data_IF_912855811383
#
_entry.id   IF_912855811383
#
_cell.length_a   1.000
_cell.length_b   1.000
_cell.length_c   1.000
_cell.angle_alpha   90.00
_cell.angle_beta   90.00
_cell.angle_gamma   90.00
#
_symmetry.space_group_name_H-M   'P 1'
#
loop_
_entity.id
_entity.type
_entity.pdbx_description
1 polymer ?
#
# COMPACT_ATOMS: atom_id res chain seq x y z
N UNK A 1 -55.94 62.56 -50.27
CA UNK A 1 -55.66 63.44 -48.91
C UNK A 1 -54.71 62.50 -47.89
N UNK A 2 -53.37 62.75 -47.47
CA UNK A 2 -52.64 61.98 -46.73
C UNK A 2 -52.95 61.24 -45.23
N UNK A 3 -52.52 60.57 -45.08
CA UNK A 3 -51.98 60.12 -43.63
C UNK A 3 -50.64 59.21 -44.03
N UNK A 4 -49.50 59.95 -43.64
CA UNK A 4 -48.40 59.53 -42.79
C UNK A 4 -48.19 58.86 -41.51
N UNK A 5 -47.96 57.44 -41.88
CA UNK A 5 -47.57 56.74 -40.71
C UNK A 5 -46.16 56.42 -40.51
N UNK A 6 -45.40 57.16 -39.63
CA UNK A 6 -44.38 57.48 -38.88
C UNK A 6 -43.77 55.61 -38.74
N UNK A 7 -42.30 55.57 -39.25
CA UNK A 7 -41.24 54.49 -39.22
C UNK A 7 -40.52 54.49 -37.76
N UNK A 8 -40.94 54.09 -36.53
CA UNK A 8 -39.85 54.33 -35.66
C UNK A 8 -38.52 53.62 -36.15
N UNK A 9 -37.69 54.39 -36.03
CA UNK A 9 -36.00 53.94 -35.93
C UNK A 9 -35.49 53.55 -34.68
N UNK A 10 -34.68 52.50 -34.32
CA UNK A 10 -33.07 52.50 -33.42
C UNK A 10 -33.79 51.37 -32.55
N UNK A 11 -32.78 50.56 -32.26
CA UNK A 11 -33.04 49.92 -30.63
C UNK A 11 -32.13 48.67 -31.02
N UNK A 12 -30.82 48.35 -31.15
CA UNK A 12 -29.81 48.75 -30.54
C UNK A 12 -29.31 48.09 -29.68
N UNK A 13 -28.51 46.66 -30.36
CA UNK A 13 -27.49 46.46 -29.26
C UNK A 13 -28.23 45.43 -27.89
N UNK A 14 -28.33 44.29 -28.05
CA UNK A 14 -28.86 43.31 -26.80
C UNK A 14 -28.65 41.90 -27.37
N UNK A 15 -27.73 41.26 -27.94
CA UNK A 15 -27.71 39.88 -29.03
C UNK A 15 -25.51 39.69 -28.48
N UNK A 16 -25.22 39.97 -27.66
CA UNK A 16 -23.89 39.26 -27.11
C UNK A 16 -23.45 39.23 -25.83
N UNK A 17 -24.72 38.47 -24.49
CA UNK A 17 -24.53 38.51 -23.47
C UNK A 17 -24.77 36.82 -23.03
N UNK A 18 -25.22 36.32 -24.16
CA UNK A 18 -25.79 34.67 -24.00
C UNK A 18 -24.67 33.69 -24.21
N UNK A 19 -23.98 33.65 -24.14
CA UNK A 19 -22.92 32.57 -24.44
C UNK A 19 -21.79 32.58 -23.70
N UNK A 20 -21.60 33.40 -22.38
CA UNK A 20 -20.36 33.35 -21.41
C UNK A 20 -21.42 32.76 -20.07
N UNK A 21 -22.26 31.42 -20.05
CA UNK A 21 -22.75 30.84 -18.69
C UNK A 21 -22.78 29.02 -19.00
N UNK A 22 -21.70 28.85 -19.85
CA UNK A 22 -21.89 27.60 -19.95
C UNK A 22 -20.79 26.83 -19.54
N UNK A 23 -19.66 27.15 -18.78
CA UNK A 23 -17.93 26.65 -18.67
C UNK A 23 -18.18 26.06 -17.29
N UNK A 24 -18.67 26.02 -16.56
CA UNK A 24 -18.83 25.43 -14.85
C UNK A 24 -19.22 24.27 -14.41
N UNK A 25 -19.52 23.53 -15.29
CA UNK A 25 -20.39 21.78 -14.71
C UNK A 25 -19.15 21.01 -15.01
N UNK A 26 -18.53 20.76 -14.18
CA UNK A 26 -17.85 19.46 -14.53
C UNK A 26 -16.76 19.64 -13.26
N UNK A 27 -16.68 19.85 -12.54
CA UNK A 27 -15.69 19.13 -11.51
C UNK A 27 -16.77 17.44 -10.80
N UNK A 28 -16.32 16.89 -11.17
CA UNK A 28 -16.59 15.57 -11.39
C UNK A 28 -15.80 15.51 -9.97
N UNK A 29 -16.93 15.36 -8.42
CA UNK A 29 -16.46 14.97 -7.31
C UNK A 29 -15.74 13.88 -7.02
N UNK A 30 -14.30 13.72 -7.08
CA UNK A 30 -14.08 12.27 -6.69
C UNK A 30 -14.33 11.80 -5.60
N UNK A 31 -15.19 10.83 -5.70
CA UNK A 31 -15.43 10.42 -4.54
C UNK A 31 -14.40 9.14 -4.07
N UNK A 32 -14.02 9.53 -2.86
CA UNK A 32 -13.26 9.04 -1.92
C UNK A 32 -13.23 7.62 -2.13
N UNK A 33 -12.67 6.67 -2.00
CA UNK A 33 -12.90 5.05 -2.22
C UNK A 33 -12.79 4.71 -1.07
N UNK A 34 -13.84 3.85 -1.01
CA UNK A 34 -14.15 3.50 1.01
C UNK A 34 -13.12 2.75 1.27
N UNK A 35 -12.33 2.88 2.27
CA UNK A 35 -11.91 1.96 2.93
C UNK A 35 -12.32 1.41 4.08
N UNK A 36 -11.78 0.10 4.22
CA UNK A 36 -12.64 -0.95 5.09
C UNK A 36 -12.03 -0.62 6.57
N UNK A 37 -12.66 -0.73 7.24
CA UNK A 37 -12.50 -0.75 8.76
C UNK A 37 -12.70 -2.15 9.89
N UNK A 38 -12.76 -2.39 11.12
CA UNK A 38 -12.84 -3.59 11.78
C UNK A 38 -14.32 -3.18 12.41
N UNK A 39 -14.48 -2.52 12.17
CA UNK A 39 -15.95 -2.19 12.93
C UNK A 39 -17.45 -2.75 11.96
N UNK A 40 -17.43 -2.25 10.49
CA UNK A 40 -17.96 -2.60 9.44
C UNK A 40 -17.79 -3.82 8.69
N UNK A 41 -16.32 -4.06 8.71
CA UNK A 41 -16.32 -4.92 7.33
C UNK A 41 -16.04 -5.80 8.32
N UNK A 42 -15.28 -6.22 9.23
CA UNK A 42 -14.70 -7.89 10.19
C UNK A 42 -15.34 -9.10 9.34
N UNK A 43 -16.28 -9.17 8.95
CA UNK A 43 -16.89 -10.15 8.00
C UNK A 43 -16.19 -10.63 6.54
N UNK A 44 -15.50 -9.49 6.27
CA UNK A 44 -14.29 -9.78 5.11
C UNK A 44 -13.14 -10.07 5.34
N UNK A 45 -12.48 -10.30 6.79
CA UNK A 45 -11.15 -9.64 7.10
C UNK A 45 -10.44 -11.46 6.91
N UNK A 46 -9.75 -11.52 5.94
CA UNK A 46 -8.77 -12.48 5.35
C UNK A 46 -8.54 -13.49 6.67
N UNK A 47 -7.82 -12.35 7.67
CA UNK A 47 -7.10 -12.77 8.70
C UNK A 47 -7.28 -12.29 9.90
N UNK A 48 -6.15 -12.26 10.75
CA UNK A 48 -6.15 -11.56 11.87
C UNK A 48 -6.36 -10.05 12.02
N UNK A 49 -6.88 -9.25 12.84
CA UNK A 49 -6.67 -8.06 12.46
C UNK A 49 -5.20 -7.47 13.29
N UNK A 50 -4.61 -6.09 12.80
CA UNK A 50 -3.46 -5.75 13.13
C UNK A 50 -3.51 -4.32 13.12
N UNK A 51 -3.85 -3.64 14.21
CA UNK A 51 -4.39 -1.91 14.25
C UNK A 51 -3.11 -1.17 13.91
N UNK A 52 -1.96 -1.90 13.87
CA UNK A 52 -0.64 -0.69 13.27
C UNK A 52 -0.20 -1.01 11.29
N UNK A 53 -1.15 -1.96 10.61
CA UNK A 53 -1.51 -2.43 9.46
C UNK A 53 -2.40 -1.75 8.59
N UNK A 54 -2.09 -1.21 7.23
CA UNK A 54 -2.19 -0.69 6.18
C UNK A 54 -3.13 -1.32 5.70
N UNK A 55 -4.74 -1.18 4.89
CA UNK A 55 -5.77 -1.86 5.09
C UNK A 55 -5.55 -2.19 3.44
N UNK A 56 -5.65 -3.83 3.37
CA UNK A 56 -5.57 -3.62 1.33
C UNK A 56 -6.90 -3.89 0.80
N UNK A 57 -7.68 -3.97 0.03
CA UNK A 57 -8.84 -4.38 -0.56
C UNK A 57 -8.52 -5.30 -1.48
N UNK A 58 -9.42 -6.97 -1.84
CA UNK A 58 -9.06 -7.50 -2.71
C UNK A 58 -10.21 -8.12 -3.16
N UNK A 59 -10.64 -7.67 -4.27
CA UNK A 59 -12.17 -8.31 -4.88
C UNK A 59 -11.61 -9.38 -5.96
N UNK A 60 -12.57 -10.55 -5.78
CA UNK A 60 -12.42 -11.53 -6.20
C UNK A 60 -13.66 -12.21 -7.06
N UNK A 61 -13.51 -13.35 -7.64
CA UNK A 61 -14.88 -13.97 -8.27
C UNK A 61 -14.57 -15.08 -8.27
N UNK A 62 -15.58 -16.16 -8.11
CA UNK A 62 -15.48 -17.51 -8.20
C UNK A 62 -15.24 -18.47 -9.61
N UNK A 63 -15.86 -17.60 -10.46
CA UNK A 63 -15.24 -18.13 -11.81
C UNK A 63 -13.90 -17.72 -12.25
N UNK A 64 -13.41 -16.69 -11.87
CA UNK A 64 -12.20 -16.23 -11.98
C UNK A 64 -11.10 -17.25 -11.97
N UNK A 65 -10.34 -18.12 -12.58
CA UNK A 65 -9.13 -19.28 -12.63
C UNK A 65 -7.77 -18.39 -11.71
N UNK A 66 -8.03 -17.01 -12.06
CA UNK A 66 -6.82 -16.25 -11.62
C UNK A 66 -6.66 -15.98 -10.28
N UNK A 67 -8.22 -15.85 -10.11
CA UNK A 67 -8.80 -15.63 -8.25
C UNK A 67 -8.26 -16.78 -7.51
N UNK A 68 -8.58 -18.31 -8.38
CA UNK A 68 -8.37 -19.40 -7.49
C UNK A 68 -6.61 -19.71 -7.70
N UNK A 69 -5.51 -19.32 -8.27
CA UNK A 69 -4.44 -19.04 -8.15
C UNK A 69 -3.78 -17.95 -6.93
N UNK A 70 -4.60 -16.52 -7.06
CA UNK A 70 -3.91 -15.88 -6.33
C UNK A 70 -4.49 -15.82 -4.72
N UNK A 71 -5.41 -16.50 -4.44
CA UNK A 71 -5.92 -16.62 -2.88
C UNK A 71 -4.85 -17.86 -1.87
N UNK A 72 -4.30 -18.56 -2.46
CA UNK A 72 -3.22 -18.98 -1.49
C UNK A 72 -2.40 -18.39 -1.02
N UNK A 73 -2.03 -17.79 -2.10
CA UNK A 73 -0.41 -16.44 -2.25
C UNK A 73 -1.09 -15.23 -1.15
N UNK A 74 -2.40 -15.08 -0.44
CA UNK A 74 -2.84 -14.38 0.40
C UNK A 74 -2.51 -14.37 2.10
N UNK A 75 -2.15 -15.29 2.06
CA UNK A 75 -1.53 -16.56 3.35
C UNK A 75 -0.19 -15.79 3.43
N UNK A 76 0.46 -15.20 2.88
CA UNK A 76 1.88 -14.93 2.19
C UNK A 76 2.24 -13.33 2.63
N UNK A 77 0.87 -12.33 2.31
CA UNK A 77 0.53 -11.49 2.48
C UNK A 77 0.89 -10.88 3.89
N UNK A 78 1.56 -10.45 4.43
CA UNK A 78 1.55 -10.71 5.91
C UNK A 78 1.62 -8.93 6.51
N UNK A 79 1.76 -8.53 5.39
CA UNK A 79 1.94 -6.54 6.59
C UNK A 79 1.12 -5.80 6.46
N UNK A 80 -0.28 -6.42 5.76
CA UNK A 80 -1.87 -5.74 5.61
C UNK A 80 -2.41 -6.42 6.34
N UNK A 81 -3.68 -5.64 6.85
CA UNK A 81 -5.33 -6.18 6.99
C UNK A 81 -5.50 -6.06 5.67
N UNK A 82 -5.85 -7.91 5.22
CA UNK A 82 -6.54 -8.59 3.72
C UNK A 82 -7.95 -8.12 4.37
N UNK A 83 -8.54 -7.43 3.41
CA UNK A 83 -10.74 -7.22 3.33
C UNK A 83 -10.13 -7.59 1.75
N UNK A 84 -11.33 -9.44 2.02
CA UNK A 84 -11.60 -9.68 0.71
C UNK A 84 -12.73 -9.95 0.17
N UNK A 85 -13.48 -9.87 -0.97
CA UNK A 85 -14.79 -9.22 -1.08
C UNK A 85 -15.51 -9.70 -2.21
N UNK A 86 -16.53 -10.16 -2.80
CA UNK A 86 -16.93 -10.86 -4.04
C UNK A 86 -17.45 -9.44 -5.13
N UNK A 87 -16.31 -9.63 -5.90
CA UNK A 87 -16.85 -8.66 -7.01
C UNK A 87 -17.44 -9.70 -8.09
N UNK A 88 -18.85 -9.56 -8.73
CA UNK A 88 -19.16 -10.42 -9.90
C UNK A 88 -18.93 -10.38 -11.13
N UNK A 89 -17.74 -10.05 -11.50
CA UNK A 89 -17.55 -9.70 -13.10
C UNK A 89 -18.31 -10.31 -13.90
N UNK A 90 -18.38 -11.47 -14.11
CA UNK A 90 -19.09 -12.27 -15.12
C UNK A 90 -20.84 -12.18 -14.94
N UNK A 91 -21.33 -11.48 -14.21
CA UNK A 91 -22.75 -10.74 -14.09
C UNK A 91 -23.76 -12.01 -13.14
N UNK A 92 -24.55 -12.37 -13.82
CA UNK A 92 -25.31 -13.54 -13.33
C UNK A 92 -24.79 -14.65 -12.81
N UNK A 93 -23.80 -15.24 -13.47
CA UNK A 93 -23.31 -16.77 -13.27
C UNK A 93 -22.71 -16.31 -11.75
N UNK A 94 -21.90 -15.32 -11.62
CA UNK A 94 -21.32 -15.06 -10.66
C UNK A 94 -22.14 -14.80 -9.15
N UNK A 95 -22.90 -14.22 -9.71
CA UNK A 95 -24.08 -13.56 -8.65
C UNK A 95 -24.71 -15.19 -7.61
N UNK A 96 -25.25 -15.63 -9.24
CA UNK A 96 -25.67 -17.19 -8.28
C UNK A 96 -24.61 -17.76 -7.70
N UNK A 97 -23.58 -18.00 -7.88
CA UNK A 97 -22.50 -18.77 -7.28
C UNK A 97 -22.03 -18.00 -6.12
N UNK A 98 -22.21 -16.78 -5.83
CA UNK A 98 -21.24 -16.05 -4.72
C UNK A 98 -22.91 -16.23 -3.67
N UNK A 99 -24.03 -16.18 -4.01
CA UNK A 99 -24.71 -15.88 -2.96
C UNK A 99 -24.75 -17.31 -1.87
N UNK A 100 -24.75 -18.30 -2.28
CA UNK A 100 -24.76 -18.63 -1.16
C UNK A 100 -23.32 -18.88 0.08
N UNK A 101 -22.45 -18.29 -0.38
CA UNK A 101 -21.06 -17.37 0.46
C UNK A 101 -21.98 -16.59 1.71
N UNK A 102 -23.12 -15.74 1.72
CA UNK A 102 -23.58 -14.61 2.52
C UNK A 102 -24.18 -15.19 3.24
N UNK A 103 -24.73 -16.87 3.71
CA UNK A 103 -24.61 -17.17 4.48
C UNK A 103 -24.34 -17.73 5.84
N UNK A 104 -22.83 -17.64 5.12
CA UNK A 104 -21.98 -17.74 6.27
C UNK A 104 -21.56 -16.49 7.22
N UNK A 105 -21.15 -16.25 8.45
CA UNK A 105 -21.08 -15.29 9.09
C UNK A 105 -19.74 -14.66 8.91
N UNK A 106 -18.74 -15.05 8.22
CA UNK A 106 -17.48 -14.74 7.16
C UNK A 106 -17.25 -15.10 5.69
N UNK A 107 -18.31 -14.41 4.42
CA UNK A 107 -18.70 -14.85 3.26
C UNK A 107 -17.34 -14.99 2.52
N UNK A 108 -16.39 -14.31 3.24
CA UNK A 108 -14.66 -14.19 2.32
C UNK A 108 -13.56 -15.25 3.05
N UNK A 109 -14.19 -15.87 4.47
CA UNK A 109 -12.95 -16.30 5.03
C UNK A 109 -12.48 -17.26 4.73
N UNK A 110 -11.23 -17.56 5.24
CA UNK A 110 -9.91 -18.74 4.68
C UNK A 110 -10.78 -19.99 4.32
N UNK A 111 -12.20 -20.58 5.33
CA UNK A 111 -12.46 -21.43 4.92
C UNK A 111 -13.04 -21.86 3.27
N UNK A 112 -13.65 -20.40 3.57
CA UNK A 112 -14.99 -20.31 2.52
C UNK A 112 -14.21 -20.37 0.76
N UNK A 113 -12.76 -19.38 0.79
CA UNK A 113 -12.18 -19.56 -0.06
C UNK A 113 -11.52 -20.53 -0.35
N UNK A 114 -10.75 -21.60 -0.02
CA UNK A 114 -10.17 -22.78 0.23
C UNK A 114 -11.52 -23.68 -0.47
N UNK A 115 -12.68 -23.68 0.08
CA UNK A 115 -13.58 -25.17 -0.28
C UNK A 115 -14.11 -24.40 -2.04
N UNK A 116 -13.79 -22.71 -2.09
CA UNK A 116 -14.37 -22.41 -3.49
C UNK A 116 -13.24 -22.72 -4.49
N UNK A 117 -11.81 -22.61 -3.94
CA UNK A 117 -10.42 -23.14 -4.78
C UNK A 117 -11.02 -24.99 -4.87
N UNK A 118 -11.57 -25.50 -3.83
CA UNK A 118 -11.16 -26.97 -4.04
C UNK A 118 -12.84 -27.83 -4.98
N UNK A 119 -13.66 -26.75 -4.61
CA UNK A 119 -14.98 -27.37 -5.56
C UNK A 119 -15.26 -26.99 -6.84
N UNK A 120 -16.16 -27.95 -7.82
CA UNK A 120 -17.08 -27.08 -9.10
C UNK A 120 -18.23 -26.35 -7.88
N UNK A 121 -18.88 -25.58 -9.25
CA UNK A 121 -19.43 -24.70 -8.67
C UNK A 121 -20.87 -25.35 -8.31
N UNK A 122 -21.26 -26.91 -8.50
CA UNK A 122 -21.93 -27.40 -8.07
C UNK A 122 -21.91 -27.82 -6.49
N UNK A 123 -20.62 -27.94 -5.87
CA UNK A 123 -20.18 -28.07 -4.51
C UNK A 123 -20.25 -26.90 -3.67
N UNK A 124 -20.24 -25.66 -4.53
CA UNK A 124 -20.64 -24.51 -3.29
C UNK A 124 -21.94 -24.57 -2.71
N UNK A 125 -23.34 -25.41 -3.03
CA UNK A 125 -24.18 -25.26 -2.08
C UNK A 125 -23.76 -26.41 -0.56
N UNK A 126 -22.74 -26.99 -1.07
CA UNK A 126 -22.54 -27.75 0.28
C UNK A 126 -21.04 -27.17 0.86
N UNK A 127 -21.27 -25.59 1.55
CA UNK A 127 -20.72 -24.83 2.13
C UNK A 127 -20.50 -25.37 3.56
N UNK A 128 -19.51 -25.19 4.21
CA UNK A 128 -18.71 -25.47 5.84
C UNK A 128 -20.21 -25.45 6.76
N UNK A 129 -20.29 -26.06 7.84
CA UNK A 129 -21.80 -25.99 8.74
C UNK A 129 -21.74 -24.79 8.98
N UNK A 130 -21.04 -24.00 9.07
CA UNK A 130 -20.85 -22.36 9.52
C UNK A 130 -21.72 -21.99 8.74
N UNK A 131 -22.25 -22.14 7.54
CA UNK A 131 -23.01 -21.44 6.49
C UNK A 131 -24.31 -21.80 6.34
N UNK A 132 -24.98 -22.53 7.27
CA UNK A 132 -25.75 -23.15 7.36
C UNK A 132 -26.82 -21.69 7.78
N UNK A 133 -28.34 -21.78 7.49
CA UNK A 133 -29.27 -20.66 7.64
C UNK A 133 -30.19 -19.49 6.48
N UNK A 134 -30.10 -18.60 7.04
CA UNK A 134 -30.77 -17.49 6.42
C UNK A 134 -29.78 -16.52 5.16
N UNK A 135 -30.15 -15.90 4.40
CA UNK A 135 -28.99 -15.12 3.64
C UNK A 135 -28.92 -13.96 3.98
N UNK A 136 -27.55 -13.45 4.90
CA UNK A 136 -27.58 -12.12 5.65
C UNK A 136 -27.09 -11.06 4.62
N UNK A 137 -28.37 -10.19 4.59
CA UNK A 137 -28.53 -9.06 3.91
C UNK A 137 -27.75 -8.10 4.38
N UNK A 138 -27.03 -7.99 5.43
CA UNK A 138 -26.49 -7.09 5.96
C UNK A 138 -24.76 -7.28 5.46
N UNK A 139 -24.31 -8.11 5.60
CA UNK A 139 -23.23 -8.75 4.11
C UNK A 139 -23.30 -8.27 3.25
N UNK A 140 -23.92 -8.87 2.92
CA UNK A 140 -24.79 -8.39 1.50
C UNK A 140 -24.22 -7.17 0.71
N UNK A 141 -24.77 -6.41 1.55
CA UNK A 141 -24.80 -4.95 1.39
C UNK A 141 -23.82 -4.23 1.56
N UNK A 142 -23.37 -4.74 2.49
CA UNK A 142 -21.42 -4.02 2.77
C UNK A 142 -20.52 -4.56 1.57
N UNK A 143 -20.90 -5.45 1.15
CA UNK A 143 -20.06 -5.97 -0.31
C UNK A 143 -20.17 -4.73 -0.93
N UNK A 144 -21.68 -5.19 -1.78
CA UNK A 144 -21.87 -4.34 -2.63
C UNK A 144 -21.88 -3.09 -2.35
N UNK A 145 -21.55 -2.34 -1.32
CA UNK A 145 -21.64 -0.65 -1.06
C UNK A 145 -19.55 -0.62 -1.97
N UNK A 146 -19.26 -2.05 -0.98
CA UNK A 146 -17.74 -1.74 -1.32
C UNK A 146 -17.09 -2.01 -2.54
N UNK A 147 -17.90 -3.53 -3.51
CA UNK A 147 -17.79 -3.12 -4.64
C UNK A 147 -17.83 -2.36 -5.39
N UNK A 148 -19.31 -1.41 -5.22
CA UNK A 148 -19.72 -0.02 -5.91
C UNK A 148 -18.52 1.13 -5.98
N UNK A 149 -18.03 0.95 -5.06
CA UNK A 149 -16.85 2.15 -4.42
C UNK A 149 -15.44 2.27 -5.17
N UNK A 150 -15.39 0.65 -6.08
CA UNK A 150 -14.04 0.92 -6.96
C UNK A 150 -14.10 0.38 -8.16
N UNK A 151 -13.42 1.23 -8.92
CA UNK A 151 -13.32 1.24 -10.64
C UNK A 151 -13.09 -0.49 -10.89
N UNK A 152 -13.79 -1.49 -10.71
CA UNK A 152 -13.02 -2.72 -11.10
C UNK A 152 -13.65 -3.19 -12.33
N UNK A 153 -12.61 -3.34 -13.04
CA UNK A 153 -12.48 -3.84 -14.28
C UNK A 153 -12.04 -5.13 -14.80
N UNK A 154 -11.72 -6.15 -13.96
CA UNK A 154 -11.22 -6.89 -14.07
C UNK A 154 -10.76 -7.55 -12.29
N UNK A 155 -10.42 -8.97 -12.24
CA UNK A 155 -10.51 -10.02 -10.91
C UNK A 155 -9.34 -10.88 -11.45
N UNK A 156 -8.57 -11.03 -9.99
CA UNK A 156 -8.51 -10.67 -8.91
C UNK A 156 -7.44 -9.10 -8.59
N UNK A 157 -8.17 -8.27 -8.09
CA UNK A 157 -7.84 -6.67 -8.44
C UNK A 157 -7.60 -6.59 -6.90
N UNK A 158 -6.69 -5.36 -6.53
CA UNK A 158 -5.96 -5.22 -5.48
C UNK A 158 -5.84 -3.68 -4.92
N UNK A 159 -6.55 -2.99 -3.46
CA UNK A 159 -6.23 -1.44 -3.46
C UNK A 159 -5.42 -1.89 -2.35
N UNK A 160 -4.13 -0.92 -2.44
CA UNK A 160 -3.75 -0.76 -1.02
C UNK A 160 -4.23 1.32 -0.69
N UNK A 161 -5.44 0.86 0.57
CA UNK A 161 -5.92 2.17 0.94
C UNK A 161 -6.38 2.88 -0.62
N UNK A 162 -6.65 2.01 -1.14
CA UNK A 162 -7.76 2.94 -2.51
C UNK A 162 -6.73 3.22 -3.79
N UNK A 163 -5.27 2.97 -3.43
CA UNK A 163 -4.81 2.73 -4.58
C UNK A 163 -4.52 2.01 -5.39
N UNK A 164 -4.52 1.35 -6.80
CA UNK A 164 -4.18 -0.46 -7.33
C UNK A 164 -2.55 -0.21 -6.96
N UNK A 165 -2.87 -1.89 -6.70
CA UNK A 165 -1.39 -2.33 -6.69
C UNK A 165 -1.49 -3.59 -7.09
N UNK A 166 -0.31 -4.24 -7.88
CA UNK A 166 -0.82 -6.04 -7.79
C UNK A 166 -0.16 -6.41 -6.56
N UNK A 167 -0.31 -8.17 -6.53
CA UNK A 167 -0.47 -8.89 -5.85
C UNK A 167 1.70 -9.11 -5.38
N UNK A 168 2.26 -8.85 -6.41
CA UNK A 168 3.73 -9.16 -6.11
C UNK A 168 4.01 -8.00 -5.36
N UNK A 169 2.91 -6.65 -5.38
CA UNK A 169 3.60 -5.49 -4.13
C UNK A 169 3.34 -5.39 -3.12
N UNK A 170 2.33 -5.97 -2.88
CA UNK A 170 1.54 -6.45 -1.39
C UNK A 170 2.40 -8.28 -0.92
N UNK A 171 2.55 -8.89 -1.60
CA UNK A 171 3.35 -9.95 -1.37
C UNK A 171 4.77 -9.72 -0.49
N UNK A 172 5.62 -8.51 -1.00
CA UNK A 172 6.13 -8.15 -0.71
C UNK A 172 6.71 -8.11 1.49
N UNK A 173 7.49 -9.55 2.00
CA UNK A 173 7.27 -10.10 2.91
C UNK A 173 8.08 -8.77 3.00
N UNK A 174 7.66 -7.96 4.62
CA UNK A 174 8.57 -7.03 5.23
C UNK A 174 8.72 -8.33 6.06
N UNK A 175 10.01 -8.78 5.94
CA UNK A 175 10.35 -10.19 6.76
C UNK A 175 10.78 -9.23 8.22
N UNK A 176 10.59 -9.85 9.39
CA UNK A 176 10.66 -8.89 10.88
C UNK A 176 12.73 -9.00 10.19
N UNK A 177 12.70 -7.43 10.35
CA UNK A 177 14.24 -6.85 9.89
C UNK A 177 15.59 -8.45 10.83
N UNK A 178 16.06 -8.94 9.77
CA UNK A 178 16.25 -10.57 10.09
C UNK A 178 16.97 -10.07 11.49
N UNK A 179 16.32 -11.11 12.73
CA UNK A 179 16.69 -11.32 13.69
C UNK A 179 17.99 -11.28 14.39
N UNK A 180 18.84 -11.72 13.26
CA UNK A 180 20.60 -11.92 13.80
C UNK A 180 21.10 -11.47 12.29
N UNK A 181 21.63 -10.39 12.78
CA UNK A 181 23.16 -10.33 11.42
C UNK A 181 24.14 -10.72 11.76
N UNK A 182 24.46 -11.79 10.67
CA UNK A 182 25.82 -12.43 10.62
C UNK A 182 25.91 -13.19 11.81
N UNK A 183 24.93 -13.73 12.31
CA UNK A 183 24.59 -14.55 13.08
C UNK A 183 24.76 -13.92 14.94
N UNK A 184 24.35 -12.32 14.87
CA UNK A 184 23.96 -11.53 16.30
C UNK A 184 23.10 -11.14 15.94
N UNK A 185 22.52 -11.39 17.32
CA UNK A 185 21.18 -11.03 17.67
C UNK A 185 20.98 -9.38 17.37
N UNK A 186 20.03 -8.97 16.81
CA UNK A 186 19.50 -7.53 16.88
C UNK A 186 18.34 -7.42 17.08
N UNK A 187 18.24 -6.76 17.99
CA UNK A 187 16.42 -5.89 18.57
C UNK A 187 16.27 -4.44 17.63
N UNK A 188 15.63 -4.98 16.86
CA UNK A 188 15.68 -3.73 15.75
C UNK A 188 14.44 -2.13 16.43
N UNK A 189 13.64 -2.94 17.45
CA UNK A 189 12.95 -2.15 18.16
C UNK A 189 13.84 -1.28 18.70
N UNK A 190 15.22 -1.45 19.39
CA UNK A 190 15.70 -0.26 19.78
C UNK A 190 16.25 0.98 18.88
N UNK A 191 16.23 0.77 18.15
CA UNK A 191 16.59 1.48 16.56
C UNK A 191 15.07 2.03 16.27
N UNK A 192 14.31 2.46 16.69
CA UNK A 192 13.06 3.24 16.04
C UNK A 192 13.47 4.49 15.88
N UNK A 193 14.72 5.19 16.71
CA UNK A 193 14.63 6.55 16.00
C UNK A 193 15.59 6.81 14.67
N UNK A 194 16.54 5.68 14.66
CA UNK A 194 17.06 5.01 13.09
C UNK A 194 16.01 4.59 12.36
N UNK A 195 15.21 4.79 11.99
CA UNK A 195 14.06 4.25 10.93
C UNK A 195 14.06 5.14 9.92
N UNK A 196 13.94 5.42 8.77
CA UNK A 196 13.73 6.09 7.89
C UNK A 196 12.38 5.86 6.91
N UNK A 197 10.90 6.48 7.41
CA UNK A 197 9.70 6.36 6.40
C UNK A 197 10.09 6.66 5.09
N UNK A 198 9.96 5.30 4.15
CA UNK A 198 9.97 5.89 2.53
C UNK A 198 8.43 5.71 2.28
N UNK A 199 8.06 6.57 1.01
CA UNK A 199 6.61 6.28 0.16
C UNK A 199 7.13 4.80 -0.63
N UNK A 200 8.07 4.15 -0.96
CA UNK A 200 8.46 2.90 -1.38
C UNK A 200 8.96 2.04 -0.64
N UNK A 201 8.63 0.84 -0.89
CA UNK A 201 9.70 -0.21 -0.14
C UNK A 201 10.64 -0.34 -0.06
N UNK A 202 11.58 -0.77 0.73
CA UNK A 202 12.94 -0.98 1.27
C UNK A 202 13.53 -1.82 0.32
N UNK A 203 14.49 -2.09 -0.12
CA UNK A 203 15.29 -2.86 -0.85
C UNK A 203 16.50 -3.54 0.01
N UNK A 204 16.83 -2.77 1.14
CA UNK A 204 17.65 -3.32 2.10
C UNK A 204 17.09 -3.12 3.82
N UNK A 205 17.55 -3.79 4.69
CA UNK A 205 17.45 -4.16 6.01
C UNK A 205 17.78 -2.08 6.32
N UNK A 206 19.22 -2.03 6.09
CA UNK A 206 19.89 -0.57 6.77
C UNK A 206 21.40 -0.37 5.86
N UNK A 207 21.57 0.88 6.19
CA UNK A 207 22.75 1.88 5.53
C UNK A 207 23.68 1.91 6.54
N UNK A 208 24.78 1.69 7.06
CA UNK A 208 25.47 2.45 7.81
C UNK A 208 26.62 3.16 7.43
N UNK A 209 26.81 4.27 7.45
CA UNK A 209 28.16 5.39 7.26
C UNK A 209 28.91 5.90 8.59
N UNK A 210 29.47 5.06 8.53
CA UNK A 210 30.80 4.69 9.46
C UNK A 210 31.28 6.33 9.77
N UNK A 211 31.79 6.94 8.63
CA UNK A 211 32.41 8.10 9.13
C UNK A 211 31.69 9.13 7.91
N UNK A 212 32.18 10.83 7.89
CA UNK A 212 31.60 11.90 7.28
C UNK A 212 32.00 11.99 6.09
N UNK A 213 30.95 11.94 4.81
CA UNK A 213 31.50 11.72 3.73
C UNK A 213 30.42 12.99 2.96
N UNK A 214 30.52 13.03 1.53
CA UNK A 214 30.02 14.12 0.46
C UNK A 214 28.46 13.66 0.84
N UNK A 215 27.64 14.10 1.16
CA UNK A 215 26.44 14.00 0.97
C UNK A 215 25.55 13.68 -0.24
N UNK A 216 26.06 14.07 -1.42
CA UNK A 216 25.53 13.28 -2.48
C UNK A 216 26.00 12.25 -2.84
N UNK A 217 26.89 11.20 -2.18
CA UNK A 217 26.92 10.04 -2.21
C UNK A 217 26.18 9.10 -1.62
N UNK A 218 25.90 9.67 -0.51
CA UNK A 218 25.38 8.83 0.64
C UNK A 218 23.77 9.31 -0.05
N UNK A 219 23.51 10.17 -0.36
CA UNK A 219 21.98 10.29 -1.01
C UNK A 219 21.68 9.66 -2.22
N UNK A 220 22.57 9.32 -3.47
CA UNK A 220 22.50 8.29 -4.50
C UNK A 220 22.58 7.01 -4.02
N UNK A 221 23.33 6.38 -2.53
CA UNK A 221 23.31 5.11 -2.10
C UNK A 221 22.02 4.72 -1.36
N UNK A 222 21.41 6.27 -0.79
CA UNK A 222 19.97 5.80 0.28
C UNK A 222 19.39 5.33 -1.12
N UNK A 223 19.06 6.22 -1.96
CA UNK A 223 18.09 6.64 -3.39
C UNK A 223 18.19 5.01 -3.80
N UNK A 224 19.56 4.29 -3.99
CA UNK A 224 20.07 3.20 -4.73
C UNK A 224 19.38 1.50 -3.98
N UNK A 225 19.78 1.89 -2.29
CA UNK A 225 19.37 0.52 -1.61
C UNK A 225 17.79 0.35 -0.82
N UNK A 226 17.42 1.96 -0.90
CA UNK A 226 16.53 2.11 0.08
C UNK A 226 16.24 1.59 1.19
N UNK A 227 17.00 1.92 2.29
CA UNK A 227 16.99 1.33 3.61
C UNK A 227 15.86 1.46 4.44
N UNK A 228 15.78 0.54 5.25
CA UNK A 228 14.50 0.93 6.12
C UNK A 228 15.33 1.52 7.47
N UNK A 229 16.45 1.31 8.15
CA UNK A 229 17.35 1.99 8.72
C UNK A 229 18.58 2.53 8.56
N UNK A 230 18.70 3.84 8.69
CA UNK A 230 20.03 5.07 8.36
C UNK A 230 20.44 4.80 9.83
N UNK A 231 21.89 4.08 9.69
CA UNK A 231 22.81 5.04 11.06
C UNK A 231 24.21 5.87 10.16
N UNK A 232 24.60 6.88 10.31
CA UNK A 232 25.20 7.97 10.33
C UNK A 232 25.50 8.64 11.35
N UNK A 233 27.08 9.26 11.44
CA UNK A 233 27.55 10.08 12.08
C UNK A 233 27.45 11.55 11.31
N UNK A 234 26.91 11.60 10.22
CA UNK A 234 26.64 12.79 9.20
C UNK A 234 25.80 13.60 9.63
N UNK A 235 25.77 14.44 9.02
CA UNK A 235 24.37 15.60 9.21
C UNK A 235 22.87 15.01 9.20
N UNK A 236 22.17 14.30 9.96
CA UNK A 236 21.30 13.59 9.93
C UNK A 236 20.03 14.63 9.49
N UNK A 237 19.92 15.65 9.78
CA UNK A 237 19.09 16.92 9.32
C UNK A 237 19.25 16.85 7.99
N UNK A 238 20.52 17.30 6.95
CA UNK A 238 20.27 17.37 5.87
C UNK A 238 20.41 15.69 4.68
N UNK A 239 20.65 14.19 5.49
CA UNK A 239 20.16 13.28 5.10
C UNK A 239 18.72 13.28 4.90
N UNK A 240 17.97 13.42 6.13
CA UNK A 240 16.64 13.35 6.05
C UNK A 240 15.92 14.33 4.91
N UNK A 241 16.56 15.19 4.84
CA UNK A 241 16.01 16.71 3.74
C UNK A 241 15.95 15.82 2.29
N UNK A 242 17.05 15.74 2.01
CA UNK A 242 17.53 15.20 0.80
C UNK A 242 16.68 14.11 0.73
N UNK A 243 16.32 13.21 1.32
CA UNK A 243 15.62 11.90 1.11
C UNK A 243 13.85 12.19 1.46
N UNK A 244 13.20 13.53 1.66
CA UNK A 244 11.94 13.53 1.24
C UNK A 244 11.12 12.90 2.18
N UNK A 245 12.22 12.68 3.19
CA UNK A 245 11.49 10.83 4.18
C UNK A 245 10.23 11.96 4.72
N UNK A 246 9.20 11.66 5.54
CA UNK A 246 8.47 12.14 6.56
C UNK A 246 8.07 11.65 7.53
N UNK A 247 9.18 10.99 8.09
CA UNK A 247 9.60 10.07 9.35
C UNK A 247 10.47 10.19 9.98
N UNK A 248 11.62 11.34 9.38
CA UNK A 248 12.43 11.55 10.44
C UNK A 248 12.27 11.89 11.78
N UNK A 249 13.01 11.55 12.96
CA UNK A 249 13.00 11.99 14.23
C UNK A 249 13.94 13.99 13.73
N UNK A 250 13.68 14.71 14.19
CA UNK A 250 13.74 15.79 14.46
C UNK A 250 14.50 16.78 16.08
N UNK A 251 15.14 17.12 15.76
CA UNK A 251 15.64 18.38 16.88
C UNK A 251 17.27 17.36 17.62
N UNK A 252 17.89 18.20 18.55
CA UNK A 252 19.28 17.74 19.27
C UNK A 252 18.98 16.29 19.97
N UNK A 253 17.60 16.00 20.72
CA UNK A 253 17.55 15.11 21.50
C UNK A 253 17.76 14.19 20.05
N UNK A 254 17.27 14.06 18.91
CA UNK A 254 17.07 12.73 18.00
C UNK A 254 18.36 12.71 17.77
N UNK A 255 19.20 13.67 17.41
CA UNK A 255 20.14 13.58 16.78
C UNK A 255 21.09 12.95 17.68
N UNK A 256 21.04 13.26 19.23
CA UNK A 256 22.09 12.19 20.32
C UNK A 256 21.39 11.13 20.52
N UNK A 257 20.05 10.61 20.55
CA UNK A 257 19.94 9.06 20.44
C UNK A 257 20.61 9.06 19.05
N UNK A 258 20.91 9.26 18.08
CA UNK A 258 21.32 8.44 16.76
C UNK A 258 22.20 7.87 16.72
N UNK A 259 22.99 8.78 17.45
CA UNK A 259 24.89 9.06 17.71
C UNK A 259 24.90 7.79 18.74
N UNK A 260 23.91 7.31 19.72
CA UNK A 260 24.23 6.35 20.35
C UNK A 260 23.92 5.25 19.98
N UNK A 261 22.45 5.06 19.03
CA UNK A 261 21.96 4.29 17.99
C UNK A 261 23.17 3.64 17.19
N UNK A 262 23.77 4.54 16.68
CA UNK A 262 24.57 4.40 15.42
C UNK A 262 26.03 3.57 16.27
N UNK A 263 27.08 4.03 17.27
CA UNK A 263 27.88 3.84 18.09
C UNK A 263 27.69 2.16 18.43
N UNK A 264 26.30 2.06 19.01
CA UNK A 264 25.84 0.72 19.46
C UNK A 264 25.78 -0.31 18.30
N UNK A 265 25.35 -0.16 16.96
CA UNK A 265 24.98 -0.93 16.08
C UNK A 265 26.03 -1.50 15.70
N UNK A 266 27.11 -0.42 15.65
CA UNK A 266 28.79 -0.49 15.14
C UNK A 266 29.75 -1.66 15.90
N UNK A 267 29.18 -1.01 17.11
CA UNK A 267 30.02 -2.25 18.18
C UNK A 267 29.35 -3.53 18.43
N UNK A 268 27.92 -3.82 17.94
CA UNK A 268 27.68 -5.07 18.14
C UNK A 268 27.76 -6.17 17.18
N UNK A 269 27.90 -5.23 15.55
CA UNK A 269 28.96 -6.07 14.07
C UNK A 269 29.70 -6.34 14.22
N UNK A 270 30.60 -5.81 15.17
CA UNK A 270 32.39 -5.85 14.98
C UNK A 270 32.39 -4.62 13.46
N UNK A 271 31.96 -3.54 13.07
CA UNK A 271 31.95 -2.72 11.97
C UNK A 271 33.81 -1.25 12.75
N UNK A 272 34.69 -0.95 11.88
CA UNK A 272 35.73 -0.43 12.34
C UNK A 272 35.15 0.49 11.26
N UNK A 273 35.31 2.10 12.23
CA UNK A 273 35.14 3.76 11.55
C UNK A 273 36.40 4.05 10.51
N UNK A 274 36.24 2.86 9.74
CA UNK A 274 37.12 2.79 8.39
C UNK A 274 36.82 4.04 7.41
N UNK A 275 37.23 5.07 7.28
CA UNK A 275 36.92 6.21 6.75
C UNK A 275 36.66 5.70 4.59
N UNK A 276 35.57 6.32 4.02
CA UNK A 276 35.34 5.80 2.61
C UNK A 276 34.67 4.38 3.04
N UNK A 277 34.02 3.54 3.86
CA UNK A 277 33.63 2.43 3.93
C UNK A 277 32.17 2.82 3.76
N UNK A 278 31.06 1.70 3.29
CA UNK A 278 29.91 2.03 3.67
C UNK A 278 29.31 0.42 3.82
N UNK A 279 28.37 -0.16 5.13
CA UNK A 279 28.26 -1.03 5.05
C UNK A 279 26.39 -1.28 4.83
N UNK A 280 26.35 -2.47 4.19
CA UNK A 280 24.88 -2.95 3.70
C UNK A 280 24.39 -3.75 4.85
N UNK A 281 23.32 -3.99 4.98
CA UNK A 281 22.42 -5.22 6.15
C UNK A 281 21.49 -5.45 5.05
N UNK A 282 21.45 -6.48 4.30
CA UNK A 282 20.31 -7.01 3.42
C UNK A 282 19.48 -7.41 4.34
N UNK A 283 17.81 -7.79 3.82
CA UNK A 283 16.50 -7.98 4.32
C UNK A 283 16.70 -9.14 4.86
N UNK A 284 17.63 -10.11 4.17
CA UNK A 284 17.78 -11.57 5.50
C UNK A 284 19.37 -11.50 6.32
N UNK A 285 19.41 -10.27 6.76
CA UNK A 285 21.06 -9.92 7.86
C UNK A 285 21.97 -10.04 7.42
N UNK A 286 22.61 -10.41 6.18
CA UNK A 286 23.67 -9.92 5.88
C UNK A 286 24.18 -8.91 5.51
N UNK A 287 25.68 -8.77 6.19
CA UNK A 287 26.41 -7.73 6.18
C UNK A 287 27.05 -7.58 4.82
N UNK A 288 27.68 -6.54 4.47
CA UNK A 288 28.28 -6.94 3.27
C UNK A 288 28.72 -5.05 3.23
N UNK A 289 29.95 -4.82 2.74
CA UNK A 289 30.66 -3.91 2.39
C UNK A 289 30.50 -3.40 0.86
N UNK A 290 30.00 -2.00 0.95
CA UNK A 290 29.34 -1.58 -0.34
C UNK A 290 30.97 -0.94 -0.75
N UNK A 291 31.62 -1.15 -2.12
CA UNK A 291 32.36 -0.89 -2.53
C UNK A 291 31.79 0.70 -2.84
N UNK A 292 32.36 1.88 -2.85
CA UNK A 292 32.01 3.34 -3.39
C UNK A 292 33.29 3.54 -4.22
N UNK A 293 34.08 2.76 -4.85
CA UNK A 293 34.57 3.26 -6.11
C UNK A 293 34.15 3.62 -7.75
N UNK A 294 33.98 4.59 -7.37
CA UNK A 294 33.43 5.51 -8.81
C UNK A 294 35.03 5.78 -9.50
N UNK A 295 35.74 4.97 -9.62
CA UNK A 295 36.47 5.30 -11.00
C UNK A 295 35.73 5.53 -11.58
N UNK A 296 35.86 7.05 -12.80
CA UNK A 296 35.05 8.07 -13.58
C UNK A 296 35.26 6.83 -15.17
N UNK A 297 34.15 5.67 -15.01
CA UNK A 297 34.29 4.77 -15.78
C UNK A 297 33.28 3.96 -16.08
N UNK A 298 32.03 4.98 -16.68
CA UNK A 298 31.03 4.49 -17.38
C UNK A 298 30.15 5.42 -17.72
N UNK A 299 30.43 5.48 -19.18
CA UNK A 299 29.62 6.31 -20.31
C UNK A 299 28.24 4.63 -20.61
#
# INVERSE_FOLDING_TARGET
>A
MPSLHKVPRRGGTLWLLAFIALAITGMEAFAAMRIPDLTSDRAFLYGDWQPNRANVVVFIDPLCPYCKKAIPKLDQVTDYNLFVYWAPIFGQRSEDAIRPFFRCGQPTGRAVLQNMINKTAAGLAQLNPNCEGELDTANRAINDAMVSSYPINGVPAFFLQGVPVTLSQIETVITEPAGYVNGVAVDWRRYKESRIGQKLPSISLAIIFPVQRDPSLDIQLLSRYRPEYLFSLNDWEALCEALSATACANGMDAQRIQAHQFREITALLGIDDEPGEVYLISQDGKLSRVQTNAGPDLE
#
